data_IF_796136147966
#
_entry.id   IF_796136147966
#
_cell.length_a   1.000
_cell.length_b   1.000
_cell.length_c   1.000
_cell.angle_alpha   90.00
_cell.angle_beta   90.00
_cell.angle_gamma   90.00
#
_symmetry.space_group_name_H-M   'P 1'
#
loop_
_entity.id
_entity.type
_entity.pdbx_description
1 polymer ?
#
# COMPACT_ATOMS: atom_id res chain seq x y z
N UNK A 1 16.62 -21.13 17.97
CA UNK A 1 16.71 -22.04 16.61
C UNK A 1 17.60 -20.93 15.86
N UNK A 2 18.89 -20.85 16.17
CA UNK A 2 19.99 -19.33 15.71
C UNK A 2 19.53 -19.24 13.92
N UNK A 3 19.27 -18.22 13.75
CA UNK A 3 18.09 -17.61 12.32
C UNK A 3 19.66 -17.36 11.96
N UNK A 4 20.15 -18.62 10.67
CA UNK A 4 21.87 -18.10 9.90
C UNK A 4 21.53 -17.54 8.93
N UNK A 5 22.11 -16.28 9.17
CA UNK A 5 22.10 -15.16 7.67
C UNK A 5 21.99 -15.93 6.26
N UNK A 6 21.04 -15.63 5.13
CA UNK A 6 21.20 -16.24 3.93
C UNK A 6 22.40 -15.54 3.73
N UNK A 7 22.55 -16.58 2.90
CA UNK A 7 24.34 -15.85 1.71
C UNK A 7 23.15 -15.18 0.99
N UNK A 8 24.48 -14.56 0.22
CA UNK A 8 24.33 -13.66 -1.41
C UNK A 8 23.67 -14.41 -2.27
N UNK A 9 24.14 -15.24 -2.42
CA UNK A 9 23.37 -16.59 -3.80
C UNK A 9 22.26 -16.94 -3.56
N UNK A 10 21.79 -17.09 -2.06
CA UNK A 10 19.99 -17.27 -1.71
C UNK A 10 19.39 -16.40 -1.76
N UNK A 11 20.14 -15.00 -1.09
CA UNK A 11 18.79 -13.74 -1.58
C UNK A 11 19.05 -13.43 -3.09
N UNK A 12 19.97 -13.50 -4.15
CA UNK A 12 19.70 -13.08 -5.22
C UNK A 12 19.14 -14.81 -6.11
N UNK A 13 18.89 -15.62 -5.79
CA UNK A 13 18.15 -16.52 -5.66
C UNK A 13 16.71 -16.35 -5.60
N UNK A 14 16.51 -16.60 -4.21
CA UNK A 14 15.00 -16.18 -3.71
C UNK A 14 14.46 -14.07 -4.60
N UNK A 15 15.25 -13.61 -4.53
CA UNK A 15 14.70 -12.32 -5.17
C UNK A 15 14.06 -12.31 -6.96
N UNK A 16 15.31 -13.22 -7.68
CA UNK A 16 14.78 -13.35 -8.88
C UNK A 16 13.80 -14.11 -9.25
N UNK A 17 13.07 -14.88 -8.29
CA UNK A 17 12.12 -15.91 -8.12
C UNK A 17 11.03 -14.94 -8.12
N UNK A 18 11.12 -14.15 -6.67
CA UNK A 18 9.87 -13.19 -6.31
C UNK A 18 9.67 -12.26 -7.94
N UNK A 19 10.64 -11.43 -8.34
CA UNK A 19 10.50 -10.31 -9.33
C UNK A 19 9.86 -11.00 -10.27
N UNK A 20 10.16 -12.35 -11.24
CA UNK A 20 9.34 -13.22 -11.96
C UNK A 20 7.74 -13.82 -11.95
N UNK A 21 7.71 -14.07 -10.45
CA UNK A 21 6.32 -13.98 -9.86
C UNK A 21 5.30 -12.80 -10.05
N UNK A 22 6.30 -12.11 -9.53
CA UNK A 22 5.30 -10.53 -10.19
C UNK A 22 5.32 -9.87 -10.99
N UNK A 23 5.58 -10.26 -12.15
CA UNK A 23 5.64 -9.73 -13.44
C UNK A 23 5.23 -11.02 -13.88
N UNK A 24 4.76 -12.26 -13.93
CA UNK A 24 3.82 -13.06 -14.11
C UNK A 24 2.71 -13.19 -13.94
N UNK A 25 2.35 -12.54 -12.07
CA UNK A 25 0.55 -12.45 -12.35
C UNK A 25 0.13 -11.88 -12.11
N UNK A 26 0.60 -10.79 -12.84
CA UNK A 26 -0.24 -9.51 -13.03
C UNK A 26 -0.30 -9.33 -14.15
N UNK A 27 -1.87 -8.26 -14.63
CA UNK A 27 -1.25 -7.47 -15.67
C UNK A 27 -0.02 -6.85 -16.60
N UNK A 28 0.24 -7.17 -17.63
CA UNK A 28 1.87 -5.69 -18.08
C UNK A 28 1.09 -5.18 -19.50
N UNK A 29 2.10 -4.28 -20.02
CA UNK A 29 1.96 -3.11 -21.35
C UNK A 29 3.30 -3.97 -22.34
N UNK A 30 2.17 -3.72 -23.40
CA UNK A 30 3.82 -4.29 -24.18
C UNK A 30 3.13 -2.97 -25.87
N UNK A 31 3.70 -2.03 -25.96
CA UNK A 31 3.88 -1.09 -26.95
C UNK A 31 4.47 -1.69 -28.19
N UNK A 32 5.26 -2.75 -28.22
CA UNK A 32 6.26 -3.39 -29.26
C UNK A 32 5.33 -2.79 -30.76
N UNK A 33 4.25 -2.97 -30.71
CA UNK A 33 2.95 -2.78 -32.19
C UNK A 33 2.66 -1.41 -32.16
N UNK A 34 3.22 -0.49 -31.68
CA UNK A 34 3.06 0.94 -31.89
C UNK A 34 3.49 1.40 -32.67
N UNK A 35 3.39 2.77 -33.32
CA UNK A 35 3.85 3.53 -34.32
C UNK A 35 4.49 5.20 -33.61
N UNK A 36 3.65 5.57 -32.35
CA UNK A 36 4.22 6.49 -32.07
C UNK A 36 5.81 6.41 -31.26
N UNK A 37 6.25 7.31 -31.30
CA UNK A 37 7.89 7.38 -30.96
C UNK A 37 8.28 7.69 -29.57
N UNK A 38 6.27 7.56 -28.65
CA UNK A 38 7.19 7.70 -27.31
C UNK A 38 6.41 6.67 -26.59
N UNK A 39 6.02 5.46 -27.53
CA UNK A 39 5.12 4.64 -27.33
C UNK A 39 6.70 3.60 -25.65
N UNK A 40 7.65 3.69 -26.83
CA UNK A 40 8.78 2.71 -25.65
C UNK A 40 9.27 3.29 -24.29
N UNK A 41 9.23 5.05 -24.39
CA UNK A 41 9.19 5.84 -22.83
C UNK A 41 8.10 5.51 -21.94
N UNK A 42 6.97 5.33 -22.35
CA UNK A 42 5.94 5.21 -21.61
C UNK A 42 5.93 3.62 -21.43
N UNK A 43 6.00 2.71 -21.94
CA UNK A 43 6.26 1.27 -21.32
C UNK A 43 7.23 1.19 -20.17
N UNK A 44 8.34 1.74 -20.78
CA UNK A 44 9.44 2.02 -19.09
C UNK A 44 9.27 2.68 -18.43
N UNK A 45 7.88 3.80 -17.99
CA UNK A 45 7.71 4.84 -17.05
C UNK A 45 6.40 3.68 -16.46
N UNK A 46 6.02 2.93 -17.03
CA UNK A 46 4.89 2.06 -16.48
C UNK A 46 5.48 1.12 -15.62
N UNK A 47 6.37 0.30 -16.29
CA UNK A 47 7.43 -0.51 -15.96
C UNK A 47 7.86 -0.77 -14.81
N UNK A 48 9.01 1.15 -14.96
CA UNK A 48 9.49 1.28 -13.51
C UNK A 48 8.37 2.15 -12.72
N UNK A 49 7.07 2.29 -12.83
CA UNK A 49 6.50 2.81 -11.47
C UNK A 49 5.99 1.59 -10.85
N UNK A 50 5.41 0.36 -11.56
CA UNK A 50 5.03 -0.19 -10.63
C UNK A 50 6.09 -1.21 -10.20
N UNK A 51 7.18 -1.11 -10.61
CA UNK A 51 8.55 -1.89 -9.68
C UNK A 51 8.82 -0.91 -8.41
N UNK A 52 8.99 0.29 -8.73
CA UNK A 52 9.37 1.00 -7.71
C UNK A 52 8.16 1.21 -6.50
N UNK A 53 6.52 1.06 -6.91
CA UNK A 53 5.34 1.16 -6.13
C UNK A 53 5.08 -0.08 -4.94
N UNK A 54 6.17 -1.47 -6.07
CA UNK A 54 6.00 -2.62 -5.43
C UNK A 54 7.61 -2.99 -4.49
N UNK A 55 8.53 -1.85 -4.79
CA UNK A 55 9.84 -1.90 -4.14
C UNK A 55 9.48 -1.47 -2.88
N UNK A 56 8.75 -0.25 -2.50
CA UNK A 56 8.66 0.91 -1.79
C UNK A 56 6.89 0.79 -1.06
N UNK A 57 6.68 0.62 -1.10
CA UNK A 57 5.11 0.87 -1.00
C UNK A 57 4.11 -0.75 -0.53
N UNK A 58 4.71 -1.56 -1.04
CA UNK A 58 3.83 -3.49 -0.45
C UNK A 58 4.44 -3.99 0.35
N UNK A 59 4.44 -3.26 1.54
CA UNK A 59 4.40 -3.94 3.03
C UNK A 59 3.04 -4.50 3.56
N UNK A 60 3.56 -4.97 5.11
CA UNK A 60 1.95 -4.99 6.03
C UNK A 60 1.66 -3.84 6.23
N UNK A 61 2.16 -2.50 6.43
CA UNK A 61 1.77 -1.06 6.73
C UNK A 61 1.76 -0.05 6.16
N UNK A 62 1.00 0.76 6.41
CA UNK A 62 1.05 1.78 5.68
C UNK A 62 2.22 2.53 5.55
N UNK A 63 2.75 2.56 3.99
CA UNK A 63 4.01 2.85 3.90
C UNK A 63 4.20 5.16 4.44
N UNK A 64 5.01 5.28 4.72
CA UNK A 64 5.24 6.92 4.62
C UNK A 64 4.99 7.35 3.72
N UNK A 65 5.26 8.32 3.38
CA UNK A 65 4.74 9.37 1.79
C UNK A 65 5.43 9.11 0.41
N UNK A 66 6.70 9.26 1.28
CA UNK A 66 7.61 8.37 -0.43
C UNK A 66 8.10 7.11 -0.52
N UNK A 67 7.72 6.13 0.57
CA UNK A 67 7.93 5.18 0.43
C UNK A 67 9.35 4.97 1.00
N UNK A 68 10.14 4.20 0.55
CA UNK A 68 12.20 3.64 0.91
C UNK A 68 12.89 5.04 -0.05
N UNK A 69 12.68 5.58 -0.63
CA UNK A 69 13.24 6.35 -1.88
C UNK A 69 14.25 7.63 -0.94
N UNK A 70 13.19 8.27 0.34
CA UNK A 70 14.00 8.96 1.10
C UNK A 70 13.34 9.30 2.65
N UNK A 71 13.41 9.74 3.89
CA UNK A 71 12.87 10.34 4.86
C UNK A 71 11.98 11.20 4.59
N UNK A 72 10.61 11.22 4.34
CA UNK A 72 9.67 12.15 4.07
C UNK A 72 8.87 12.11 5.48
N UNK A 73 8.06 13.03 5.82
CA UNK A 73 7.46 13.26 7.45
C UNK A 73 7.82 12.61 8.72
N UNK A 74 8.79 12.21 8.54
CA UNK A 74 9.61 11.60 9.71
C UNK A 74 9.30 10.38 9.96
N UNK A 75 9.30 9.72 8.32
CA UNK A 75 9.21 7.84 8.23
C UNK A 75 7.25 7.81 9.32
N UNK A 76 6.66 8.54 9.49
CA UNK A 76 5.55 8.09 9.85
C UNK A 76 4.09 7.30 8.99
N UNK A 77 4.03 6.56 9.08
CA UNK A 77 2.38 5.57 8.59
C UNK A 77 1.73 6.82 7.91
N UNK A 78 1.27 7.00 6.45
CA UNK A 78 1.06 8.61 5.84
C UNK A 78 -0.51 7.80 5.41
N UNK A 79 -1.29 7.33 6.54
CA UNK A 79 -2.99 7.28 5.64
C UNK A 79 -3.38 8.03 4.55
N UNK A 80 -3.28 9.23 4.48
CA UNK A 80 -3.72 10.45 4.10
C UNK A 80 -3.02 9.82 1.95
N UNK A 81 -1.91 9.26 1.66
CA UNK A 81 -1.11 9.33 0.74
C UNK A 81 -1.41 7.05 0.16
N UNK A 82 -1.85 6.64 1.20
CA UNK A 82 -2.65 5.15 1.16
C UNK A 82 -2.72 4.47 0.09
N UNK A 83 -4.23 5.50 -0.64
CA UNK A 83 -4.91 5.23 -1.58
C UNK A 83 -3.51 5.10 -3.14
N UNK A 84 -3.14 6.15 -2.94
CA UNK A 84 -2.14 6.53 -4.13
C UNK A 84 -1.11 5.39 -3.77
N UNK A 85 -0.61 5.11 -2.91
CA UNK A 85 0.39 4.07 -2.63
C UNK A 85 -0.02 2.35 -3.28
N UNK A 86 -1.42 2.32 -3.60
CA UNK A 86 -1.89 0.68 -3.36
C UNK A 86 -3.39 0.30 -4.16
N UNK A 87 -4.02 1.36 -5.00
CA UNK A 87 -4.65 1.33 -5.50
C UNK A 87 -4.77 1.12 -7.28
N UNK A 88 -3.68 0.68 -7.46
CA UNK A 88 -3.35 0.39 -8.83
C UNK A 88 -2.79 -0.72 -8.79
N UNK A 89 -2.69 -1.76 -7.51
CA UNK A 89 -2.62 -3.16 -7.60
C UNK A 89 -3.53 -3.65 -7.56
N UNK A 90 -4.86 -3.09 -7.86
CA UNK A 90 -6.34 -4.11 -8.11
C UNK A 90 -6.18 -3.84 -10.26
N UNK A 91 -5.85 -2.63 -10.15
CA UNK A 91 -5.94 -2.45 -11.61
C UNK A 91 -4.86 -3.50 -12.17
N UNK A 92 -3.77 -3.73 -11.84
CA UNK A 92 -3.15 -4.46 -12.22
C UNK A 92 -2.89 -5.90 -12.22
N UNK A 93 -3.96 -6.21 -11.67
CA UNK A 93 -4.42 -7.82 -11.00
C UNK A 93 -3.43 -7.91 -9.95
N UNK A 94 -3.27 -7.49 -8.98
CA UNK A 94 -1.95 -7.35 -7.68
C UNK A 94 -2.88 -7.50 -6.49
N UNK A 95 -3.98 -8.24 -6.36
CA UNK A 95 -4.81 -7.45 -5.07
C UNK A 95 -4.53 -7.86 -3.70
N UNK A 96 -3.04 -8.41 -3.91
CA UNK A 96 -2.71 -9.81 -2.50
C UNK A 96 -1.54 -8.37 -2.40
N UNK A 97 -1.66 -7.36 -2.63
CA UNK A 97 -0.66 -6.02 -2.64
C UNK A 97 -1.60 -5.24 -1.69
N UNK A 98 -2.42 -5.30 -1.99
CA UNK A 98 -4.07 -4.92 -0.92
C UNK A 98 -3.74 -5.60 0.45
N UNK A 99 -4.38 -6.66 -0.28
CA UNK A 99 -5.03 -7.41 1.37
C UNK A 99 -3.59 -7.91 2.42
N UNK A 100 -2.46 -7.42 2.35
CA UNK A 100 -1.51 -7.91 2.81
C UNK A 100 -1.35 -6.23 4.19
N UNK A 101 -2.01 -5.54 3.58
CA UNK A 101 -2.33 -4.02 4.31
C UNK A 101 -3.42 -3.75 5.48
N UNK A 102 -4.48 -4.24 4.82
CA UNK A 102 -5.70 -5.03 5.86
C UNK A 102 -5.99 -5.18 6.95
N UNK A 103 -5.26 -6.07 7.58
CA UNK A 103 -5.00 -6.63 8.78
C UNK A 103 -4.54 -5.24 9.82
N UNK A 104 -3.78 -4.80 9.03
CA UNK A 104 -3.02 -3.84 9.80
C UNK A 104 -4.04 -2.49 10.49
N UNK A 105 -5.24 -1.89 9.70
CA UNK A 105 -6.51 -1.26 9.92
C UNK A 105 -7.59 -2.15 11.17
N UNK A 106 -7.35 -3.48 11.00
CA UNK A 106 -8.19 -3.93 12.48
C UNK A 106 -7.49 -4.21 13.40
N UNK A 107 -6.28 -4.06 13.43
CA UNK A 107 -5.36 -4.37 14.70
C UNK A 107 -5.11 -2.93 15.30
N UNK A 108 -5.29 -1.91 14.63
CA UNK A 108 -5.02 -0.35 15.41
C UNK A 108 -6.99 -0.09 15.14
N UNK A 109 -8.16 -0.54 15.14
CA UNK A 109 -8.99 -0.03 14.79
C UNK A 109 -9.88 0.04 16.41
N UNK A 110 -9.62 -0.13 17.41
CA UNK A 110 -9.75 0.51 18.92
C UNK A 110 -9.07 1.64 19.23
N UNK A 111 -7.81 2.26 18.98
CA UNK A 111 -7.13 3.61 18.88
C UNK A 111 -7.96 4.30 18.13
N UNK A 112 -8.04 4.09 16.89
CA UNK A 112 -9.16 4.55 15.99
C UNK A 112 -10.16 5.51 16.73
N UNK A 113 -10.89 4.10 17.00
CA UNK A 113 -11.98 4.17 17.91
C UNK A 113 -11.93 5.62 18.86
N UNK A 114 -11.32 5.30 19.89
CA UNK A 114 -10.85 6.31 20.75
C UNK A 114 -10.88 7.67 20.56
N UNK A 115 -10.01 7.57 19.36
CA UNK A 115 -9.94 9.22 18.19
C UNK A 115 -11.19 9.63 18.04
N UNK A 116 -12.21 8.81 17.82
CA UNK A 116 -13.51 9.24 17.36
C UNK A 116 -14.44 9.72 18.58
N UNK A 117 -13.84 9.10 19.62
CA UNK A 117 -15.00 9.49 20.21
C UNK A 117 -14.16 10.33 21.54
N UNK A 118 -12.84 10.97 21.53
CA UNK A 118 -11.95 11.79 21.43
C UNK A 118 -12.37 13.13 21.22
N UNK A 119 -12.95 13.21 19.97
CA UNK A 119 -13.53 14.22 19.01
C UNK A 119 -15.13 14.31 18.74
N UNK A 120 -15.66 13.49 19.78
CA UNK A 120 -17.34 13.99 20.05
C UNK A 120 -18.20 13.00 18.84
N UNK A 121 -17.39 12.06 18.27
CA UNK A 121 -18.10 11.35 17.23
C UNK A 121 -18.09 9.91 17.46
N UNK A 122 -18.99 9.11 16.77
CA UNK A 122 -18.96 7.73 16.82
C UNK A 122 -18.17 6.91 15.73
N UNK A 123 -18.36 5.57 15.88
CA UNK A 123 -17.50 4.78 15.12
C UNK A 123 -15.96 4.77 14.89
N UNK A 124 -15.07 4.83 13.66
CA UNK A 124 -13.82 5.07 13.56
C UNK A 124 -13.05 6.29 13.00
N UNK A 125 -11.94 7.21 13.40
CA UNK A 125 -11.56 7.88 13.00
C UNK A 125 -10.20 7.47 13.06
N UNK A 126 -9.60 7.62 10.86
CA UNK A 126 -8.58 7.29 10.74
C UNK A 126 -7.35 8.93 10.78
N UNK A 127 -6.51 8.80 11.12
CA UNK A 127 -5.74 10.25 11.29
C UNK A 127 -5.45 10.23 10.04
N UNK A 128 -4.43 11.87 9.66
CA UNK A 128 -4.05 11.83 8.69
C UNK A 128 -2.18 10.80 8.55
N UNK A 129 -1.65 10.72 9.73
CA UNK A 129 -0.33 10.25 9.98
C UNK A 129 -0.71 9.35 11.38
N UNK A 130 0.09 8.45 11.31
CA UNK A 130 0.09 7.54 12.40
C UNK A 130 1.50 7.09 12.33
N UNK A 131 2.07 6.11 14.00
CA UNK A 131 2.72 5.26 14.12
C UNK A 131 2.46 4.39 13.53
N UNK A 132 3.31 3.06 13.85
CA UNK A 132 2.92 1.40 13.88
C UNK A 132 1.84 1.36 14.76
N UNK A 133 1.58 1.67 15.85
CA UNK A 133 0.16 1.26 16.68
C UNK A 133 -1.22 2.19 16.54
N UNK A 134 -0.87 2.90 15.58
CA UNK A 134 -2.09 3.72 14.94
C UNK A 134 -2.20 4.71 15.80
N UNK A 135 -1.55 5.26 16.37
CA UNK A 135 -1.49 6.48 17.70
C UNK A 135 -1.33 7.64 16.85
N UNK A 136 -1.92 8.69 16.82
CA UNK A 136 -1.90 10.03 16.32
C UNK A 136 0.06 10.53 15.95
N UNK A 137 0.34 10.77 15.41
CA UNK A 137 1.26 11.44 15.20
C UNK A 137 1.28 13.08 14.93
N UNK A 138 2.16 13.96 15.49
CA UNK A 138 1.98 15.42 15.49
C UNK A 138 1.93 15.96 13.38
N UNK A 139 0.86 16.70 13.39
CA UNK A 139 0.87 17.18 12.20
C UNK A 139 -0.31 18.27 12.29
N UNK A 140 0.27 19.65 11.93
CA UNK A 140 -0.49 21.04 11.52
C UNK A 140 -1.85 20.86 11.22
N UNK A 141 -2.04 19.79 10.48
CA UNK A 141 -3.76 20.14 9.42
C UNK A 141 -4.30 18.35 9.85
N UNK A 142 -3.71 18.01 10.95
CA UNK A 142 -4.35 16.10 11.80
C UNK A 142 -5.49 15.88 11.44
N UNK A 143 -6.12 16.97 12.57
CA UNK A 143 -7.33 16.99 12.94
C UNK A 143 -8.34 17.65 12.00
N UNK A 144 -7.69 18.44 11.19
CA UNK A 144 -8.90 19.08 10.09
C UNK A 144 -8.96 18.23 8.63
N UNK A 145 -8.26 17.08 8.62
CA UNK A 145 -8.06 16.49 7.20
C UNK A 145 -9.27 15.22 7.37
N UNK A 146 -10.21 15.14 6.37
CA UNK A 146 -11.18 13.86 6.25
C UNK A 146 -10.83 13.27 5.31
N UNK A 147 -10.74 13.40 4.41
CA UNK A 147 -10.63 12.45 2.91
C UNK A 147 -9.83 11.04 3.28
N UNK A 148 -8.91 10.78 4.03
CA UNK A 148 -8.48 9.36 3.88
C UNK A 148 -9.29 8.57 4.86
N UNK A 149 -10.87 8.76 5.44
CA UNK A 149 -11.43 7.94 6.50
C UNK A 149 -11.91 7.16 4.99
N UNK A 150 -12.61 7.24 4.04
CA UNK A 150 -13.17 6.29 2.75
C UNK A 150 -11.92 5.38 2.39
N UNK A 151 -10.77 5.51 2.92
CA UNK A 151 -9.62 5.01 1.81
C UNK A 151 -9.75 3.38 2.64
N UNK A 152 -9.82 2.60 3.89
CA UNK A 152 -10.14 1.55 4.06
C UNK A 152 -11.34 0.58 3.57
N UNK A 153 -12.37 1.16 3.96
CA UNK A 153 -13.49 1.23 2.89
C UNK A 153 -13.41 0.97 1.12
N UNK A 154 -12.84 1.68 0.50
CA UNK A 154 -12.46 1.88 -0.78
C UNK A 154 -11.37 0.48 -1.01
N UNK A 155 -10.82 0.33 -0.14
CA UNK A 155 -9.74 -0.73 -0.47
C UNK A 155 -10.09 -2.43 -0.39
N UNK A 156 -11.44 -2.16 0.92
CA UNK A 156 -11.98 -3.41 0.98
C UNK A 156 -13.02 -3.81 0.05
N UNK A 157 -13.30 -2.89 -0.74
CA UNK A 157 -14.28 -2.88 -1.88
C UNK A 157 -13.56 -3.63 -2.89
N UNK A 158 -12.36 -2.96 -3.20
CA UNK A 158 -11.12 -3.32 -4.18
C UNK A 158 -10.94 -5.05 -4.04
N UNK A 159 -11.10 -5.18 -2.69
CA UNK A 159 -10.72 -6.57 -2.20
C UNK A 159 -12.03 -7.39 -2.54
N UNK A 160 -12.67 -6.95 -2.43
CA UNK A 160 -14.22 -7.82 -2.24
C UNK A 160 -14.12 -7.72 -4.19
N UNK A 161 -14.23 -6.92 -4.89
CA UNK A 161 -14.58 -6.77 -6.65
C UNK A 161 -13.72 -7.92 -7.31
N UNK A 162 -12.37 -8.28 -6.23
CA UNK A 162 -11.68 -9.12 -7.17
C UNK A 162 -11.58 -10.58 -6.86
N UNK A 163 -11.83 -10.47 -5.80
CA UNK A 163 -12.04 -12.23 -5.10
C UNK A 163 -13.65 -12.34 -4.91
N UNK A 164 -14.51 -11.29 -4.47
CA UNK A 164 -15.96 -11.47 -4.57
C UNK A 164 -16.03 -12.46 -3.10
N UNK A 165 -15.24 -12.33 -2.30
CA UNK A 165 -15.17 -13.02 -1.17
C UNK A 165 -15.86 -12.59 -0.53
N UNK A 166 -16.86 -12.54 0.58
CA UNK A 166 -17.86 -12.00 1.74
C UNK A 166 -17.06 -11.55 3.11
N UNK A 167 -15.98 -12.51 3.32
CA UNK A 167 -15.13 -12.27 4.62
C UNK A 167 -14.32 -10.61 4.18
N UNK A 168 -14.67 -9.59 3.19
CA UNK A 168 -14.16 -8.47 3.57
C UNK A 168 -15.11 -7.64 3.88
N UNK A 169 -16.76 -8.20 3.77
CA UNK A 169 -17.52 -7.32 3.95
C UNK A 169 -18.06 -7.26 5.36
N UNK A 170 -17.64 -8.19 6.63
CA UNK A 170 -17.81 -8.13 7.70
C UNK A 170 -16.38 -7.51 8.29
#
# INVERSE_FOLDING_TARGET
TENIPLTFSQVRKENTIKWNNFWMSGAAVDFSGSTDSRAEELERRIVLSQYLTAVQCAGNYPPQETGLTYNSWFGKFHLEMVWWHTVHYALWNRIEMIEKLMPWYEDVAEEARQMAERQGYDGLRWQKMTDPSGAETSSSIGSFLIWQQPHFIYLAELCYRNRKDNSTLE
#
